data_IF_286459306272
#
_entry.id   IF_286459306272
#
_cell.length_a   1.000
_cell.length_b   1.000
_cell.length_c   1.000
_cell.angle_alpha   90.00
_cell.angle_beta   90.00
_cell.angle_gamma   90.00
#
_symmetry.space_group_name_H-M   'P 1'
#
loop_
_entity.id
_entity.type
_entity.pdbx_description
1 polymer ?
#
# COMPACT_ATOMS: atom_id res chain seq x y z
N UNK A 1 30.45 10.24 12.35
CA UNK A 1 31.83 9.35 12.46
C UNK A 1 32.24 9.01 11.35
N UNK A 2 33.47 8.13 11.48
CA UNK A 2 34.72 8.03 10.15
C UNK A 2 34.32 7.56 9.21
N UNK A 3 32.78 7.34 8.58
CA UNK A 3 32.27 6.89 7.43
C UNK A 3 31.08 7.41 7.05
N UNK A 4 30.64 8.34 7.76
CA UNK A 4 29.29 9.29 8.02
C UNK A 4 28.80 9.43 6.16
N UNK A 5 29.63 9.81 5.48
CA UNK A 5 29.14 9.96 4.09
C UNK A 5 28.47 8.78 3.30
N UNK A 6 29.67 8.10 3.70
CA UNK A 6 29.12 6.29 2.67
C UNK A 6 27.97 6.11 3.40
N UNK A 7 28.13 5.67 4.81
CA UNK A 7 26.91 5.17 5.40
C UNK A 7 25.34 6.22 5.17
N UNK A 8 25.17 7.21 4.58
CA UNK A 8 24.13 8.09 4.55
C UNK A 8 23.96 8.10 3.11
N UNK A 9 24.78 7.42 1.85
CA UNK A 9 24.56 6.96 1.17
C UNK A 9 23.98 6.07 0.60
N UNK A 10 24.53 4.90 1.05
CA UNK A 10 23.88 3.85 1.37
C UNK A 10 22.38 3.67 2.28
N UNK A 11 22.52 4.14 3.26
CA UNK A 11 21.00 4.37 3.61
C UNK A 11 20.21 5.55 2.41
N UNK A 12 20.13 6.21 2.10
CA UNK A 12 19.60 6.87 1.04
C UNK A 12 19.20 6.32 -0.32
N UNK A 13 19.92 5.40 -0.82
CA UNK A 13 20.24 4.04 -1.71
C UNK A 13 18.80 3.40 -1.03
N UNK A 14 19.13 2.66 0.13
CA UNK A 14 18.40 1.38 0.25
C UNK A 14 16.67 2.34 0.65
N UNK A 15 16.49 3.37 1.25
CA UNK A 15 15.28 4.29 1.37
C UNK A 15 14.48 4.17 0.49
N UNK A 16 15.36 4.71 -1.28
CA UNK A 16 14.70 4.86 -2.50
C UNK A 16 14.42 3.90 -2.62
N UNK A 17 14.85 2.97 -3.06
CA UNK A 17 15.10 1.32 -3.62
C UNK A 17 13.28 0.72 -3.14
N UNK A 18 13.72 0.61 -1.46
CA UNK A 18 12.09 0.59 -0.37
C UNK A 18 11.44 1.21 -0.81
N UNK A 19 11.50 2.55 -1.27
CA UNK A 19 9.97 3.08 -1.29
C UNK A 19 9.49 2.71 -2.80
N UNK A 20 10.45 2.92 -4.08
CA UNK A 20 10.23 2.20 -4.79
C UNK A 20 9.59 0.89 -4.97
N UNK A 21 9.61 -0.01 -4.78
CA UNK A 21 9.13 -1.38 -4.44
C UNK A 21 7.55 -1.16 -3.73
N UNK A 22 7.38 -0.61 -2.49
CA UNK A 22 6.35 -0.46 -1.96
C UNK A 22 5.70 0.17 -2.40
N UNK A 23 5.83 1.28 -3.33
CA UNK A 23 4.81 2.29 -3.76
C UNK A 23 3.89 1.42 -6.11
N UNK A 24 5.42 0.72 -6.21
CA UNK A 24 5.01 -0.30 -7.30
C UNK A 24 4.00 -1.34 -6.75
N UNK A 25 4.16 -2.02 -5.59
CA UNK A 25 2.85 -3.36 -4.85
C UNK A 25 2.35 -2.16 -4.29
N UNK A 26 1.71 -1.26 -4.25
CA UNK A 26 0.45 -0.88 -3.84
C UNK A 26 -0.57 0.09 -4.79
N UNK A 27 0.45 0.32 -6.04
CA UNK A 27 -0.51 0.34 -7.27
C UNK A 27 -0.85 -0.73 -8.01
N UNK A 28 -0.35 -1.47 -8.06
CA UNK A 28 -0.47 -2.97 -8.43
C UNK A 28 -1.93 -3.26 -7.76
N UNK A 29 -1.88 -3.32 -6.64
CA UNK A 29 -2.92 -4.16 -5.40
C UNK A 29 -4.38 -3.25 -6.06
N UNK A 30 -3.96 -2.03 -6.05
CA UNK A 30 -5.12 -1.20 -6.33
C UNK A 30 -5.70 -0.98 -7.90
N UNK A 31 -5.00 -1.50 -8.58
CA UNK A 31 -5.28 -0.83 -10.35
C UNK A 31 -5.97 -2.76 -10.17
N UNK A 32 -5.77 -3.67 -9.68
CA UNK A 32 -5.92 -5.24 -9.72
C UNK A 32 -7.56 -5.02 -8.81
N UNK A 33 -7.11 -4.40 -7.83
CA UNK A 33 -9.68 -4.13 -6.94
C UNK A 33 -10.12 -3.18 -7.81
N UNK A 34 -9.31 -2.23 -8.68
CA UNK A 34 -10.70 -1.43 -9.22
C UNK A 34 -10.71 -1.56 -11.02
N UNK A 35 -9.81 -3.05 -11.44
CA UNK A 35 -9.99 -3.55 -13.07
C UNK A 35 -11.52 -4.52 -12.17
N UNK A 36 -12.62 -3.81 -12.93
CA UNK A 36 -13.84 -4.61 -13.38
C UNK A 36 -13.80 -6.04 -13.69
N UNK A 37 -13.63 -7.11 -13.32
CA UNK A 37 -14.46 -8.33 -13.81
C UNK A 37 -14.21 -8.96 -15.13
N UNK A 38 -12.72 -8.12 -16.09
CA UNK A 38 -12.87 -8.24 -17.65
C UNK A 38 -12.00 -9.58 -17.29
N UNK A 39 -12.49 -10.82 -17.51
CA UNK A 39 -11.55 -12.27 -17.89
C UNK A 39 -10.80 -12.33 -16.80
N UNK A 40 -10.80 -12.98 -15.91
CA UNK A 40 -10.39 -13.83 -14.66
C UNK A 40 -8.60 -13.92 -15.37
N UNK A 41 -7.82 -13.46 -14.64
CA UNK A 41 -6.17 -13.88 -14.45
C UNK A 41 -5.83 -12.85 -15.55
N UNK A 42 -6.10 -11.76 -15.87
CA UNK A 42 -5.03 -10.80 -16.82
C UNK A 42 -4.84 -9.58 -16.11
N UNK A 43 -3.06 -9.73 -15.97
CA UNK A 43 -2.56 -8.46 -15.45
C UNK A 43 -3.14 -6.97 -15.61
N UNK A 44 -2.96 -6.38 -14.45
CA UNK A 44 -3.59 -4.87 -14.69
C UNK A 44 -3.01 -4.14 -15.38
N UNK A 45 -3.88 -3.70 -16.58
CA UNK A 45 -3.58 -2.71 -17.42
C UNK A 45 -2.05 -1.55 -17.57
N UNK A 46 -1.20 -1.62 -18.02
CA UNK A 46 0.37 -0.84 -17.85
C UNK A 46 -0.47 0.60 -17.36
N UNK A 47 -1.56 1.20 -17.81
CA UNK A 47 -1.80 2.51 -18.08
C UNK A 47 -2.76 2.91 -16.50
N UNK A 48 -3.72 1.69 -16.27
CA UNK A 48 -4.12 1.57 -15.14
C UNK A 48 -2.84 2.09 -13.30
N UNK A 49 -2.16 1.22 -13.64
CA UNK A 49 -1.21 0.72 -12.89
C UNK A 49 -0.19 2.20 -12.85
N UNK A 50 -0.17 2.88 -13.73
CA UNK A 50 0.80 4.27 -14.39
C UNK A 50 -0.29 5.01 -13.41
N UNK A 51 -1.51 5.71 -13.61
CA UNK A 51 -2.58 6.24 -12.79
C UNK A 51 -2.35 6.38 -11.17
N UNK A 52 -2.45 4.89 -10.85
CA UNK A 52 -2.52 4.87 -9.45
C UNK A 52 -1.43 5.20 -8.88
N UNK A 53 -0.33 4.55 -9.58
CA UNK A 53 1.17 5.27 -9.03
C UNK A 53 1.46 7.24 -9.02
N UNK A 54 0.90 7.20 -9.95
CA UNK A 54 0.86 8.88 -9.55
C UNK A 54 0.08 9.40 -8.48
N UNK A 55 -1.28 9.32 -8.37
CA UNK A 55 -2.15 9.29 -7.57
C UNK A 55 -1.57 8.96 -5.75
N UNK A 56 -0.84 7.98 -5.83
CA UNK A 56 -0.15 7.57 -4.41
C UNK A 56 1.02 8.30 -4.61
N UNK A 57 1.52 9.11 -5.33
CA UNK A 57 2.79 9.91 -5.14
C UNK A 57 2.43 11.23 -4.63
N UNK A 58 1.11 11.86 -5.59
CA UNK A 58 0.61 12.86 -5.10
C UNK A 58 -0.07 13.59 -3.52
N UNK A 59 -0.38 11.99 -2.96
CA UNK A 59 -0.61 11.41 -1.57
C UNK A 59 0.27 12.32 -0.89
N UNK A 60 1.66 11.97 -0.63
CA UNK A 60 2.63 12.38 0.77
C UNK A 60 2.79 13.77 -0.14
N UNK A 61 3.25 13.61 -1.67
CA UNK A 61 3.76 15.13 -2.11
C UNK A 61 2.33 16.45 -1.46
N UNK A 62 1.32 16.12 -1.21
CA UNK A 62 0.56 16.61 -0.56
C UNK A 62 0.88 17.52 0.89
N UNK A 63 0.62 16.14 1.62
CA UNK A 63 1.11 16.10 2.49
C UNK A 63 2.79 16.99 3.28
N UNK A 64 3.29 16.76 2.67
CA UNK A 64 4.58 17.75 2.44
C UNK A 64 4.15 19.35 2.60
N UNK A 65 3.74 19.74 1.92
CA UNK A 65 3.10 20.77 1.39
C UNK A 65 2.34 21.18 3.33
N UNK A 66 1.59 20.72 3.54
CA UNK A 66 1.16 20.66 5.03
C UNK A 66 1.82 20.15 6.32
N UNK A 67 2.85 20.93 6.35
CA UNK A 67 4.13 20.60 7.05
C UNK A 67 3.82 20.52 8.49
N UNK A 68 2.43 20.19 8.72
CA UNK A 68 2.18 19.63 9.88
C UNK A 68 2.14 18.25 10.23
N UNK A 69 2.76 17.62 11.12
CA UNK A 69 2.58 16.30 11.32
C UNK A 69 1.65 15.57 11.76
N UNK A 70 0.49 16.22 12.54
CA UNK A 70 -1.25 16.11 13.32
C UNK A 70 -1.66 15.53 11.73
N UNK A 71 -1.73 16.50 10.60
CA UNK A 71 -2.44 16.09 9.60
C UNK A 71 -2.32 14.90 8.85
N UNK A 72 -1.35 14.62 9.25
CA UNK A 72 -0.54 13.23 8.58
C UNK A 72 -1.07 12.31 9.69
N UNK A 73 -0.88 12.19 10.62
CA UNK A 73 -1.33 11.07 11.70
C UNK A 73 -3.13 10.94 11.68
N UNK A 74 -3.59 12.39 11.60
CA UNK A 74 -5.41 12.61 11.41
C UNK A 74 -5.79 11.34 10.57
N UNK A 75 -4.63 11.59 9.29
CA UNK A 75 -5.19 11.18 8.69
C UNK A 75 -4.88 9.19 8.40
N UNK A 76 -4.01 8.67 9.10
CA UNK A 76 -4.16 7.72 8.81
C UNK A 76 -4.99 7.00 10.24
N UNK A 77 -5.53 7.45 11.21
CA UNK A 77 -6.37 7.56 12.25
C UNK A 77 -7.53 6.92 11.46
N UNK A 78 -8.26 8.03 10.73
CA UNK A 78 -8.96 8.03 9.53
C UNK A 78 -9.41 6.99 8.23
N UNK A 79 -8.28 6.62 8.07
CA UNK A 79 -8.25 5.63 6.88
C UNK A 79 -7.95 4.11 7.69
N UNK A 80 -7.24 4.11 9.28
CA UNK A 80 -7.29 2.51 9.65
C UNK A 80 -8.92 2.40 10.20
N UNK A 81 -9.45 3.58 10.95
CA UNK A 81 -11.29 3.34 11.57
C UNK A 81 -11.72 1.85 10.70
N UNK A 82 -11.96 2.11 9.07
CA UNK A 82 -12.98 1.22 8.62
C UNK A 82 -12.06 -0.31 8.64
N UNK A 83 -10.99 0.01 8.84
CA UNK A 83 -10.08 -1.55 8.14
C UNK A 83 -10.27 -2.31 9.95
N UNK A 84 -10.25 -1.34 10.78
CA UNK A 84 -10.31 -2.40 12.12
C UNK A 84 -11.60 -3.12 12.12
N UNK A 85 -12.58 -2.78 11.75
CA UNK A 85 -13.73 -3.89 11.58
C UNK A 85 -13.82 -4.85 10.32
N UNK A 86 -12.77 -4.15 9.45
CA UNK A 86 -12.64 -5.22 8.46
C UNK A 86 -11.40 -6.59 8.78
N UNK A 87 -10.70 -6.53 9.26
CA UNK A 87 -9.66 -7.50 9.87
C UNK A 87 -10.09 -8.40 10.22
N UNK A 88 -11.18 -8.20 11.80
CA UNK A 88 -11.51 -9.40 12.34
C UNK A 88 -12.56 -10.31 11.67
N UNK A 89 -13.03 -9.69 10.74
CA UNK A 89 -14.57 -10.20 10.07
C UNK A 89 -13.37 -11.03 8.95
N UNK A 90 -12.04 -10.57 8.39
CA UNK A 90 -11.81 -11.04 7.15
C UNK A 90 -10.83 -12.54 8.41
N UNK A 91 -10.57 -12.21 9.22
CA UNK A 91 -10.13 -13.58 9.69
C UNK A 91 -10.69 -14.48 10.56
N UNK A 92 -12.24 -13.86 11.03
CA UNK A 92 -13.32 -15.32 11.20
C UNK A 92 -13.72 -16.14 9.79
N UNK A 93 -13.84 -15.45 8.72
CA UNK A 93 -13.95 -15.65 7.40
C UNK A 93 -12.93 -16.56 6.91
N UNK A 94 -12.15 -16.49 7.33
CA UNK A 94 -10.69 -18.07 7.25
C UNK A 94 -10.91 -18.96 7.98
N UNK A 95 -11.03 -18.55 8.99
CA UNK A 95 -11.13 -19.92 9.97
C UNK A 95 -12.83 -20.65 9.83
N UNK A 96 -13.61 -19.66 9.28
CA UNK A 96 -14.71 -20.56 8.58
C UNK A 96 -14.77 -21.11 7.54
N UNK A 97 -13.74 -21.21 6.51
CA UNK A 97 -13.55 -21.49 5.63
C UNK A 97 -12.55 -22.78 5.52
N UNK A 98 -11.38 -22.97 6.53
CA UNK A 98 -10.80 -23.95 7.16
C UNK A 98 -11.54 -24.92 7.55
N UNK A 99 -12.29 -24.52 8.46
CA UNK A 99 -13.25 -25.78 9.27
C UNK A 99 -14.57 -26.35 8.71
N UNK A 100 -15.13 -25.78 6.99
CA UNK A 100 -15.60 -26.26 6.42
C UNK A 100 -14.90 -26.97 5.35
N UNK A 101 -13.64 -26.92 5.01
CA UNK A 101 -12.70 -27.69 4.35
C UNK A 101 -12.66 -28.77 5.33
N UNK A 102 -12.52 -28.72 6.46
CA UNK A 102 -12.19 -29.87 7.42
C UNK A 102 -13.42 -31.33 7.69
N UNK A 103 -14.36 -30.39 7.55
CA UNK A 103 -15.62 -31.31 7.83
C UNK A 103 -16.00 -31.91 6.23
N UNK A 104 -16.00 -31.59 4.87
CA UNK A 104 -15.89 -32.45 4.05
C UNK A 104 -15.23 -33.06 3.36
#
# INVERSE_FOLDING_TARGET
MPFDTLMLFLFCGITVIFVITSYDSMSYVIAYHVQKNSSENKDPGKYLRLFWAIVLGILPAALIFYSSHQVALNLIILASLPLLIIYPLMAISVFKELNVKETN
#
